data_IF_739995172381
#
_entry.id   IF_739995172381
#
_cell.length_a   1.000
_cell.length_b   1.000
_cell.length_c   1.000
_cell.angle_alpha   90.00
_cell.angle_beta   90.00
_cell.angle_gamma   90.00
#
_symmetry.space_group_name_H-M   'P 1'
#
loop_
_entity.id
_entity.type
_entity.pdbx_description
1 polymer ?
#
# COMPACT_ATOMS: atom_id res chain seq x y z
N UNK A 1 0.59 17.88 12.83
CA UNK A 1 0.54 18.76 11.44
C UNK A 1 -0.13 18.52 10.38
N UNK A 2 -1.10 19.34 9.71
CA UNK A 2 -1.45 19.58 8.87
C UNK A 2 -0.80 19.14 7.07
N UNK A 3 -0.86 18.38 6.59
CA UNK A 3 -0.11 18.19 5.31
C UNK A 3 -0.91 18.68 3.93
N UNK A 4 -0.22 19.49 3.22
CA UNK A 4 -0.71 19.66 2.01
C UNK A 4 -1.51 18.64 0.86
N UNK A 5 -1.25 17.35 1.33
CA UNK A 5 -1.10 16.27 0.99
C UNK A 5 -2.92 15.82 1.85
N UNK A 6 -3.28 16.46 3.09
CA UNK A 6 -4.29 16.00 4.11
C UNK A 6 -5.26 17.03 3.66
N UNK A 7 -4.87 18.67 3.41
CA UNK A 7 -5.63 19.50 2.74
C UNK A 7 -6.88 19.38 1.95
N UNK A 8 -6.03 18.12 0.98
CA UNK A 8 -6.63 18.03 -0.24
C UNK A 8 -7.97 16.61 -0.28
N UNK A 9 -6.46 15.44 0.45
CA UNK A 9 -7.48 14.25 0.82
C UNK A 9 -8.57 13.48 2.08
N UNK A 10 -8.35 14.75 2.79
CA UNK A 10 -9.52 14.29 3.87
C UNK A 10 -10.89 15.11 3.50
N UNK A 11 -10.68 16.55 2.69
CA UNK A 11 -12.35 16.62 2.19
C UNK A 11 -13.02 15.43 0.85
N UNK A 12 -11.78 15.32 0.40
CA UNK A 12 -12.16 13.68 -0.47
C UNK A 12 -12.76 12.64 -0.29
N UNK A 13 -11.93 11.98 0.75
CA UNK A 13 -12.34 10.96 2.19
C UNK A 13 -13.66 11.52 2.70
N UNK A 14 -13.79 12.20 3.49
CA UNK A 14 -15.78 12.86 3.78
C UNK A 14 -16.34 13.02 2.60
N UNK A 15 -16.03 13.36 1.61
CA UNK A 15 -16.94 12.75 0.24
C UNK A 15 -17.62 12.27 0.08
N UNK A 16 -15.75 10.81 -0.19
CA UNK A 16 -16.39 9.63 -0.46
C UNK A 16 -17.04 9.13 0.38
N UNK A 17 -17.22 9.16 2.15
CA UNK A 17 -17.96 8.31 2.62
C UNK A 17 -19.44 8.68 2.51
N UNK A 18 -19.66 9.75 2.07
CA UNK A 18 -21.45 10.21 1.68
C UNK A 18 -21.98 9.54 0.36
N UNK A 19 -20.80 9.22 -0.39
CA UNK A 19 -20.94 9.29 -2.06
C UNK A 19 -20.94 7.53 -2.34
N UNK A 20 -21.18 6.58 -1.39
CA UNK A 20 -21.17 5.26 -1.25
C UNK A 20 -19.81 4.17 -1.53
N UNK A 21 -20.02 2.98 -1.08
CA UNK A 21 -19.36 2.16 -1.58
C UNK A 21 -18.42 2.07 -2.57
N UNK A 22 -18.74 2.35 -3.76
CA UNK A 22 -17.65 2.60 -4.93
C UNK A 22 -16.94 3.51 -4.54
N UNK A 23 -17.32 4.57 -4.26
CA UNK A 23 -16.46 6.02 -4.10
C UNK A 23 -15.52 5.46 -3.21
N UNK A 24 -16.17 5.34 -2.09
CA UNK A 24 -15.22 4.87 -0.78
C UNK A 24 -13.79 3.44 -1.22
N UNK A 25 -13.98 2.67 -1.82
CA UNK A 25 -12.92 1.82 -2.17
C UNK A 25 -12.22 2.23 -3.33
N UNK A 26 -12.68 3.45 -3.96
CA UNK A 26 -11.77 3.95 -5.11
C UNK A 26 -10.92 4.92 -4.32
N UNK A 27 -11.72 5.80 -3.38
CA UNK A 27 -10.82 6.79 -3.02
C UNK A 27 -9.14 6.14 -1.82
N UNK A 28 -10.29 5.06 -1.12
CA UNK A 28 -9.38 3.88 -0.72
C UNK A 28 -8.02 3.34 -1.27
N UNK A 29 -8.12 2.38 -2.44
CA UNK A 29 -7.51 2.34 -3.57
C UNK A 29 -6.26 3.69 -3.85
N UNK A 30 -6.98 4.78 -4.70
CA UNK A 30 -6.14 5.59 -4.69
C UNK A 30 -5.41 6.05 -3.38
N UNK A 31 -5.77 6.24 -2.38
CA UNK A 31 -4.84 6.40 -1.16
C UNK A 31 -3.53 5.44 -0.93
N UNK A 32 -3.94 3.66 -1.18
CA UNK A 32 -2.86 3.23 -1.40
C UNK A 32 -1.65 2.88 -2.01
N UNK A 33 -1.69 3.77 -3.16
CA UNK A 33 -0.50 4.00 -3.73
C UNK A 33 -0.06 5.22 -3.38
N UNK A 34 -0.55 5.77 -2.41
CA UNK A 34 0.24 7.47 -2.19
C UNK A 34 1.10 7.16 -0.51
N UNK A 35 2.07 5.94 -0.87
CA UNK A 35 2.64 5.38 0.53
C UNK A 35 3.30 6.45 0.83
N UNK A 36 4.03 7.69 0.41
CA UNK A 36 4.82 8.49 0.90
C UNK A 36 4.25 9.91 1.28
N UNK A 37 3.23 9.97 1.01
CA UNK A 37 2.69 10.67 2.17
C UNK A 37 1.83 10.87 3.21
N UNK A 38 1.65 11.83 3.61
CA UNK A 38 0.92 11.52 4.69
C UNK A 38 -0.03 12.75 4.87
N UNK A 39 -1.42 12.61 5.78
CA UNK A 39 -2.38 13.53 5.53
C UNK A 39 -2.46 14.35 7.28
N UNK A 40 -1.90 13.80 7.82
CA UNK A 40 -1.45 14.50 9.08
C UNK A 40 -0.02 13.83 9.62
N UNK A 41 0.48 14.78 9.94
CA UNK A 41 2.21 14.08 10.58
C UNK A 41 1.89 14.24 12.27
N UNK A 42 2.04 13.56 13.10
CA UNK A 42 2.01 13.33 14.19
C UNK A 42 3.65 13.03 15.22
N UNK A 43 4.27 13.82 15.41
CA UNK A 43 5.52 14.16 15.93
C UNK A 43 6.58 13.53 14.57
N UNK A 44 6.96 11.92 15.15
CA UNK A 44 7.85 11.12 13.91
C UNK A 44 7.00 10.24 13.15
N UNK A 45 6.07 10.27 13.07
CA UNK A 45 4.44 9.53 12.48
C UNK A 45 3.84 10.10 11.37
N UNK A 46 3.22 10.24 10.27
CA UNK A 46 2.79 10.03 9.01
C UNK A 46 1.27 9.67 9.32
N UNK A 47 0.30 10.11 8.99
CA UNK A 47 -0.85 8.51 8.53
C UNK A 47 -1.01 8.77 7.21
N UNK A 48 -0.75 7.94 6.95
CA UNK A 48 -1.37 7.56 4.84
C UNK A 48 -2.23 8.14 4.66
N UNK A 49 -2.63 8.49 3.49
CA UNK A 49 -4.09 8.70 2.81
C UNK A 49 -4.63 7.22 3.02
N UNK A 50 -4.47 6.09 2.38
CA UNK A 50 -5.63 4.74 2.89
C UNK A 50 -5.51 4.70 4.00
N UNK A 51 -4.87 4.98 4.95
CA UNK A 51 -4.88 5.02 6.54
C UNK A 51 -6.60 5.78 7.15
N UNK A 52 -6.16 6.79 6.58
CA UNK A 52 -6.77 7.61 7.42
C UNK A 52 -8.48 7.23 6.80
N UNK A 53 -8.52 6.65 5.21
CA UNK A 53 -9.94 6.42 5.05
C UNK A 53 -10.22 5.25 5.44
N UNK A 54 -9.47 4.42 5.46
CA UNK A 54 -9.32 2.82 6.36
C UNK A 54 -10.40 3.15 7.44
N UNK A 55 -9.53 3.98 8.66
CA UNK A 55 -9.69 4.07 9.70
C UNK A 55 -11.45 4.99 10.06
N UNK A 56 -11.79 6.08 8.93
CA UNK A 56 -13.05 6.29 8.80
C UNK A 56 -14.14 5.04 8.43
N UNK A 57 -13.86 4.47 7.72
CA UNK A 57 -14.49 3.09 7.28
C UNK A 57 -14.70 1.74 8.76
N UNK A 58 -13.76 2.10 9.13
CA UNK A 58 -13.59 1.12 10.89
C UNK A 58 -14.14 1.62 11.21
N UNK A 59 -14.38 3.11 11.98
CA UNK A 59 -15.17 3.96 12.48
C UNK A 59 -16.39 4.00 12.58
N UNK A 60 -17.26 4.12 11.33
CA UNK A 60 -18.27 3.97 10.94
C UNK A 60 -18.96 2.60 11.40
N UNK A 61 -18.08 1.54 11.11
CA UNK A 61 -18.33 0.07 11.32
C UNK A 61 -18.25 -0.50 12.94
N UNK A 62 -17.64 0.52 13.19
CA UNK A 62 -17.58 0.29 15.30
C UNK A 62 -18.98 1.06 15.74
N UNK A 63 -19.00 2.14 15.12
CA UNK A 63 -20.22 3.09 15.51
C UNK A 63 -21.75 2.13 15.18
N UNK A 64 -21.77 1.64 14.13
CA UNK A 64 -22.80 0.50 13.64
C UNK A 64 -23.12 -0.34 14.13
N UNK A 65 -21.70 -1.27 14.63
CA UNK A 65 -21.54 -2.25 15.69
C UNK A 65 -22.25 -2.03 17.29
N UNK A 66 -21.81 -0.66 17.72
CA UNK A 66 -22.29 -0.22 19.00
C UNK A 66 -23.96 0.31 19.33
N UNK A 67 -24.41 0.42 17.95
CA UNK A 67 -25.82 0.94 18.26
C UNK A 67 -26.64 -0.58 17.79
N UNK A 68 -26.21 -1.35 17.16
CA UNK A 68 -26.57 -2.88 17.21
C UNK A 68 -26.39 -3.97 17.92
N UNK A 69 -26.18 -3.34 18.70
CA UNK A 69 -24.90 -4.45 19.80
C UNK A 69 -24.46 -5.68 19.23
N UNK A 70 -23.85 -5.35 18.10
CA UNK A 70 -22.85 -6.85 17.73
C UNK A 70 -22.62 -6.16 15.56
N UNK A 71 -21.49 -6.58 15.21
CA UNK A 71 -21.24 -6.84 13.76
C UNK A 71 -21.12 -8.02 13.56
N UNK A 72 -21.60 -8.98 12.23
CA UNK A 72 -21.90 -10.41 11.72
C UNK A 72 -21.44 -10.20 10.73
N UNK A 73 -20.15 -10.64 10.84
CA UNK A 73 -19.33 -10.75 9.94
C UNK A 73 -19.68 -12.05 8.85
N UNK A 74 -19.57 -11.67 7.70
CA UNK A 74 -19.77 -13.14 7.00
C UNK A 74 -19.01 -14.03 6.92
N UNK A 75 -19.34 -15.47 7.43
CA UNK A 75 -18.63 -17.03 7.52
C UNK A 75 -17.75 -17.12 6.93
N UNK A 76 -18.15 -17.17 4.81
CA UNK A 76 -17.37 -17.27 3.93
C UNK A 76 -16.41 -16.35 4.11
N UNK A 77 -16.92 -15.25 4.53
CA UNK A 77 -15.06 -14.15 4.39
C UNK A 77 -14.32 -14.52 5.43
N UNK A 78 -14.70 -14.56 6.95
CA UNK A 78 -14.05 -15.56 8.13
C UNK A 78 -12.73 -16.41 7.28
N UNK A 79 -13.76 -17.48 6.63
CA UNK A 79 -13.01 -18.82 6.56
C UNK A 79 -12.05 -18.83 5.69
N UNK A 80 -12.14 -17.74 4.60
CA UNK A 80 -11.52 -17.33 3.37
C UNK A 80 -10.31 -16.18 3.95
N UNK A 81 -10.42 -15.59 4.87
CA UNK A 81 -9.53 -14.91 5.69
C UNK A 81 -8.58 -15.48 6.88
N UNK A 82 -8.70 -16.62 7.00
CA UNK A 82 -7.71 -17.67 8.02
C UNK A 82 -6.51 -17.11 8.02
N UNK A 83 -6.25 -17.89 6.94
CA UNK A 83 -4.80 -17.56 6.28
C UNK A 83 -4.00 -16.15 7.05
N UNK A 84 -5.01 -14.82 7.23
CA UNK A 84 -4.26 -13.79 7.58
C UNK A 84 -4.21 -13.98 9.33
N UNK A 85 -4.89 -14.24 9.91
CA UNK A 85 -4.76 -14.94 11.31
C UNK A 85 -3.98 -15.80 11.56
N UNK A 86 -3.70 -16.72 10.77
CA UNK A 86 -2.11 -17.51 10.78
C UNK A 86 -0.55 -16.56 10.59
N UNK A 87 -1.30 -15.76 9.52
CA UNK A 87 0.21 -14.65 9.63
C UNK A 87 0.58 -13.86 10.84
N UNK A 88 -0.63 -13.26 11.62
CA UNK A 88 -0.54 -12.22 12.92
C UNK A 88 -0.04 -13.37 14.02
N UNK A 89 -0.64 -15.13 13.84
CA UNK A 89 -0.24 -15.55 14.82
C UNK A 89 1.23 -16.11 14.71
N UNK A 90 1.69 -16.07 13.25
CA UNK A 90 3.12 -16.36 13.00
C UNK A 90 4.12 -15.22 13.18
N UNK A 91 3.88 -13.90 13.03
CA UNK A 91 4.12 -12.76 13.11
C UNK A 91 4.44 -12.47 15.00
N UNK A 92 3.33 -12.61 15.55
CA UNK A 92 3.44 -12.88 17.25
C UNK A 92 4.56 -13.82 17.57
N UNK A 93 4.32 -15.23 17.30
CA UNK A 93 5.59 -15.77 17.74
C UNK A 93 6.75 -15.67 17.28
N UNK A 94 7.13 -15.09 15.77
CA UNK A 94 8.54 -14.70 15.81
C UNK A 94 8.96 -13.83 16.68
N UNK A 95 8.15 -12.66 16.47
CA UNK A 95 8.41 -11.39 17.74
C UNK A 95 9.02 -11.62 19.03
N UNK A 96 8.33 -12.99 19.44
CA UNK A 96 8.10 -13.45 20.75
C UNK A 96 9.85 -14.17 21.17
N UNK A 97 9.96 -15.00 20.01
CA UNK A 97 11.22 -15.51 20.19
C UNK A 97 12.23 -15.05 19.66
N UNK A 98 12.26 -13.70 19.04
CA UNK A 98 12.95 -13.24 19.13
C UNK A 98 13.45 -12.13 20.31
N UNK A 99 12.32 -11.67 20.95
CA UNK A 99 13.03 -11.12 22.15
C UNK A 99 13.26 -11.91 23.20
N UNK A 100 12.69 -13.29 23.38
CA UNK A 100 13.09 -13.95 24.42
C UNK A 100 14.48 -14.95 24.02
N UNK A 101 15.54 -14.63 22.93
CA UNK A 101 16.28 -15.34 22.13
C UNK A 101 17.58 -14.62 22.09
N UNK A 102 17.01 -13.30 21.19
CA UNK A 102 17.99 -12.38 20.66
C UNK A 102 18.10 -11.35 21.40
N UNK A 103 17.37 -10.97 22.52
CA UNK A 103 17.76 -9.86 23.30
C UNK A 103 19.06 -9.73 23.73
N UNK A 104 19.34 -8.39 23.60
CA UNK A 104 21.11 -7.95 23.81
C UNK A 104 21.76 -8.72 23.09
N UNK A 105 21.97 -9.71 22.36
CA UNK A 105 22.48 -10.41 21.79
C UNK A 105 22.90 -10.40 20.85
N UNK A 106 22.32 -9.87 19.29
CA UNK A 106 22.51 -9.34 17.71
C UNK A 106 22.56 -8.20 17.99
N UNK A 107 23.41 -7.95 17.26
CA UNK A 107 23.50 -7.06 16.54
C UNK A 107 22.31 -6.64 15.58
N UNK A 108 21.64 -5.67 15.61
CA UNK A 108 20.62 -4.96 14.42
C UNK A 108 20.73 -3.33 14.27
N UNK A 109 20.12 -3.41 12.99
CA UNK A 109 19.95 -2.11 12.20
C UNK A 109 18.60 -1.58 12.64
N UNK A 110 18.18 -0.46 13.19
CA UNK A 110 16.99 0.12 12.79
C UNK A 110 16.14 -0.24 11.47
N UNK A 111 15.26 -0.11 11.07
CA UNK A 111 14.31 -0.13 10.13
C UNK A 111 14.22 1.62 9.47
N UNK A 112 14.78 2.29 10.30
CA UNK A 112 14.45 3.94 10.03
C UNK A 112 16.11 3.84 9.56
N UNK A 113 16.95 3.05 10.00
CA UNK A 113 18.64 3.69 9.69
C UNK A 113 18.60 2.77 8.29
N UNK A 114 17.88 2.05 7.52
CA UNK A 114 18.14 1.40 6.77
C UNK A 114 19.41 0.56 6.35
N UNK A 115 20.26 0.70 5.25
CA UNK A 115 21.97 0.48 5.45
C UNK A 115 23.07 1.15 5.92
N UNK A 116 22.20 1.78 7.14
CA UNK A 116 23.62 2.17 7.66
C UNK A 116 24.00 1.68 9.28
N UNK A 117 24.93 0.57 8.92
CA UNK A 117 25.67 -0.15 9.22
C UNK A 117 25.99 0.38 10.69
N UNK A 118 26.92 0.92 10.62
CA UNK A 118 27.13 2.10 11.62
C UNK A 118 26.65 2.49 12.92
N UNK A 119 25.53 2.60 12.68
CA UNK A 119 24.14 2.72 13.30
C UNK A 119 23.82 1.37 14.00
N UNK A 120 24.19 -0.03 14.04
CA UNK A 120 23.65 -1.39 14.27
C UNK A 120 23.88 -0.87 16.34
N UNK A 121 22.71 -1.06 16.92
CA UNK A 121 22.22 -1.16 17.88
C UNK A 121 22.38 -2.67 18.41
N UNK A 122 22.22 -2.64 19.87
CA UNK A 122 21.53 -4.05 20.67
C UNK A 122 20.17 -4.45 20.62
N UNK A 123 19.83 -5.61 19.83
CA UNK A 123 18.51 -5.95 19.44
C UNK A 123 17.55 -5.80 21.17
N UNK A 124 16.52 -4.66 20.68
CA UNK A 124 15.71 -5.22 22.07
C UNK A 124 14.60 -4.70 21.71
N UNK A 125 13.59 -4.88 22.14
CA UNK A 125 12.07 -4.67 21.88
C UNK A 125 11.57 -2.78 22.17
N UNK A 126 11.32 -2.50 20.62
CA UNK A 126 11.32 -1.16 20.75
C UNK A 126 9.60 -0.75 19.82
N UNK A 127 9.09 0.78 20.06
CA UNK A 127 8.20 0.88 20.14
C UNK A 127 8.00 0.78 18.20
N UNK A 128 9.08 0.06 17.38
CA UNK A 128 8.60 0.24 15.94
C UNK A 128 7.65 -1.36 16.25
N UNK A 129 8.54 -2.48 16.73
CA UNK A 129 8.02 -3.50 16.54
C UNK A 129 6.29 -3.52 17.09
N UNK A 130 6.19 -3.22 18.03
CA UNK A 130 4.58 -2.60 18.25
C UNK A 130 3.78 -1.61 17.28
N UNK A 131 4.40 -0.62 16.91
CA UNK A 131 3.82 -0.41 15.58
C UNK A 131 3.60 -1.54 14.35
N UNK A 132 4.62 -1.88 13.96
CA UNK A 132 4.28 -3.05 12.93
C UNK A 132 3.14 -4.00 13.37
N UNK A 133 3.04 -4.63 14.27
CA UNK A 133 1.89 -5.17 15.50
C UNK A 133 0.24 -4.38 15.01
N UNK A 134 0.81 -3.49 15.09
CA UNK A 134 -0.96 -2.22 15.08
C UNK A 134 -1.11 -2.15 13.71
N UNK A 135 0.04 -1.94 12.69
CA UNK A 135 -0.53 -2.00 11.32
C UNK A 135 -0.82 -3.29 10.95
N UNK A 136 -0.63 -4.57 11.04
CA UNK A 136 -0.68 -5.79 10.75
C UNK A 136 -2.37 -5.85 11.47
N UNK A 137 -2.89 -5.42 12.71
CA UNK A 137 -3.97 -5.88 12.81
C UNK A 137 -4.92 -4.77 12.52
N UNK A 138 -4.34 -3.86 11.94
CA UNK A 138 -5.13 -2.45 11.43
C UNK A 138 -5.82 -3.22 9.61
N UNK A 139 -4.84 -4.04 9.26
CA UNK A 139 -4.83 -4.18 7.88
C UNK A 139 -5.68 -5.07 7.88
N UNK A 140 -5.25 -6.47 8.65
CA UNK A 140 -6.55 -7.87 8.95
C UNK A 140 -8.19 -6.84 9.28
N UNK A 141 -8.51 -6.13 9.79
CA UNK A 141 -9.34 -5.89 10.28
C UNK A 141 -9.85 -4.66 9.28
N UNK A 142 -9.30 -4.03 8.63
CA UNK A 142 -9.61 -3.16 7.02
C UNK A 142 -9.71 -4.43 6.14
N UNK A 143 -8.87 -5.17 6.00
CA UNK A 143 -9.09 -6.72 4.97
C UNK A 143 -10.39 -7.13 5.06
N UNK A 144 -10.58 -7.74 6.28
CA UNK A 144 -11.93 -8.24 6.77
C UNK A 144 -12.85 -7.66 6.35
N UNK A 145 -13.32 -6.32 7.00
CA UNK A 145 -14.32 -5.17 6.39
C UNK A 145 -14.53 -5.00 5.06
N UNK A 146 -13.84 -4.92 4.22
CA UNK A 146 -13.85 -4.32 2.96
C UNK A 146 -14.53 -5.82 2.37
N UNK A 147 -13.26 -7.11 2.80
CA UNK A 147 -14.37 -8.11 2.00
C UNK A 147 -15.73 -8.34 2.24
N UNK A 148 -15.97 -8.58 3.78
CA UNK A 148 -17.12 -8.07 4.18
C UNK A 148 -18.58 -7.43 3.32
N UNK A 149 -18.30 -5.96 3.05
CA UNK A 149 -18.79 -5.13 2.72
C UNK A 149 -19.21 -5.22 0.64
N UNK A 150 -17.54 -6.14 0.14
CA UNK A 150 -17.86 -6.49 -1.11
C UNK A 150 -18.61 -7.80 -1.11
N UNK A 151 -18.65 -8.72 -0.17
CA UNK A 151 -19.45 -10.20 -0.23
C UNK A 151 -20.99 -10.11 -0.75
N UNK A 152 -21.66 -8.58 -0.07
CA UNK A 152 -22.77 -8.10 0.32
C UNK A 152 -23.70 -7.93 -0.89
N UNK A 153 -22.77 -7.53 -2.03
CA UNK A 153 -22.94 -6.75 -2.86
C UNK A 153 -23.41 -7.85 -4.28
N UNK A 154 -24.91 -7.47 -4.96
CA UNK A 154 -24.69 -8.11 -5.94
C UNK A 154 -23.64 -8.63 -6.84
N UNK A 155 -22.97 -9.68 -7.80
CA UNK A 155 -21.96 -10.38 -8.34
C UNK A 155 -21.63 -9.33 -9.53
N UNK A 156 -22.61 -8.63 -10.11
CA UNK A 156 -22.45 -7.47 -11.10
C UNK A 156 -21.38 -6.35 -10.45
N UNK A 157 -22.71 -6.17 -9.29
CA UNK A 157 -21.92 -4.92 -8.54
C UNK A 157 -20.41 -4.86 -7.94
N UNK A 158 -20.14 -5.75 -7.37
CA UNK A 158 -18.93 -6.64 -6.64
C UNK A 158 -17.82 -6.30 -7.58
N UNK A 159 -18.17 -7.03 -8.89
CA UNK A 159 -16.87 -6.71 -9.98
C UNK A 159 -16.53 -5.47 -10.24
N UNK A 160 -17.71 -4.73 -10.52
CA UNK A 160 -17.99 -3.00 -10.82
C UNK A 160 -17.22 -2.46 -10.28
N UNK A 161 -17.42 -2.71 -8.38
CA UNK A 161 -16.49 -1.87 -7.64
C UNK A 161 -15.29 -2.09 -7.40
N UNK A 162 -15.05 -3.17 -7.60
CA UNK A 162 -13.46 -4.13 -7.18
C UNK A 162 -12.51 -3.63 -8.42
N UNK A 163 -13.22 -3.29 -9.42
CA UNK A 163 -12.21 -3.31 -10.83
C UNK A 163 -12.00 -1.60 -10.97
N UNK A 164 -13.39 -0.74 -9.89
CA UNK A 164 -13.11 0.77 -10.40
C UNK A 164 -12.01 1.01 -8.99
N UNK A 165 -12.04 0.50 -7.89
CA UNK A 165 -11.23 0.86 -6.79
C UNK A 165 -9.46 0.23 -7.68
N UNK A 166 -9.00 -0.64 -8.10
CA UNK A 166 -7.98 -1.27 -8.51
C UNK A 166 -7.77 0.10 -9.81
N UNK A 167 -8.88 -0.28 -10.77
CA UNK A 167 -8.39 0.92 -12.01
C UNK A 167 -8.00 2.01 -11.37
N UNK A 168 -8.80 2.61 -10.27
CA UNK A 168 -8.40 4.08 -9.73
C UNK A 168 -7.33 3.95 -8.98
N UNK A 169 -6.88 3.14 -8.09
CA UNK A 169 -5.06 3.00 -8.08
C UNK A 169 -3.84 2.91 -8.64
N UNK A 170 -4.52 1.60 -9.89
CA UNK A 170 -3.58 1.90 -10.73
C UNK A 170 -3.00 3.34 -11.64
N UNK A 171 -4.43 3.81 -12.17
CA UNK A 171 -4.42 5.04 -12.95
C UNK A 171 -3.51 6.47 -12.07
N UNK A 172 -4.00 6.41 -10.62
CA UNK A 172 -3.59 7.13 -10.06
C UNK A 172 -1.67 7.03 -9.89
N UNK A 173 -1.17 6.04 -9.61
CA UNK A 173 0.08 5.40 -9.34
C UNK A 173 0.60 5.47 -10.71
N UNK A 174 0.47 5.44 -12.09
CA UNK A 174 0.97 5.25 -13.44
C UNK A 174 1.01 6.90 -13.56
N UNK A 175 0.01 7.75 -13.20
CA UNK A 175 0.28 9.24 -13.56
C UNK A 175 1.42 9.65 -12.72
N UNK A 176 1.93 9.58 -11.23
CA UNK A 176 2.48 10.16 -10.79
C UNK A 176 3.95 9.37 -11.05
N UNK A 177 4.17 7.71 -11.25
CA UNK A 177 5.01 7.17 -11.66
C UNK A 177 5.42 8.03 -13.14
N UNK A 178 4.24 8.17 -13.72
CA UNK A 178 5.31 8.78 -15.72
C UNK A 178 5.70 10.07 -15.41
N UNK A 179 4.95 10.82 -13.95
CA UNK A 179 5.13 12.18 -13.87
C UNK A 179 7.08 11.93 -13.40
N UNK A 180 6.95 11.30 -12.59
CA UNK A 180 8.47 11.27 -11.39
C UNK A 180 9.49 10.72 -12.51
N UNK A 181 8.69 10.13 -13.58
CA UNK A 181 10.06 9.47 -14.70
C UNK A 181 10.26 10.99 -15.46
N UNK A 182 9.31 11.51 -15.59
CA UNK A 182 9.45 12.80 -16.72
C UNK A 182 10.40 14.04 -16.09
N UNK A 183 10.08 14.38 -15.05
CA UNK A 183 10.88 14.81 -13.95
C UNK A 183 12.36 14.99 -14.00
N UNK A 184 12.24 13.75 -13.62
CA UNK A 184 14.23 13.17 -13.64
C UNK A 184 14.91 13.27 -14.91
N UNK A 185 13.97 12.84 -16.30
CA UNK A 185 14.43 13.34 -17.51
C UNK A 185 14.43 14.28 -18.09
N UNK A 186 13.65 15.50 -17.73
CA UNK A 186 13.47 16.63 -18.26
C UNK A 186 13.65 17.53 -17.61
N UNK A 187 13.96 17.74 -16.49
CA UNK A 187 13.86 18.51 -15.16
C UNK A 187 12.68 19.22 -15.05
N UNK A 188 11.43 18.66 -15.47
CA UNK A 188 10.29 19.41 -15.29
C UNK A 188 9.71 19.56 -13.71
N UNK A 189 8.74 20.26 -13.03
CA UNK A 189 8.30 20.27 -11.88
C UNK A 189 7.55 18.95 -11.25
N UNK A 190 8.21 18.11 -10.60
CA UNK A 190 7.22 17.61 -9.88
C UNK A 190 7.36 17.92 -8.07
N UNK A 191 5.27 17.05 -7.66
CA UNK A 191 4.74 17.93 -6.19
C UNK A 191 5.35 16.78 -5.49
N UNK A 192 6.55 17.13 -4.74
CA UNK A 192 7.22 16.46 -4.15
C UNK A 192 6.82 16.86 -2.49
N UNK A 193 6.48 17.97 -2.32
CA UNK A 193 5.90 18.54 -1.31
C UNK A 193 4.27 17.87 -0.59
N UNK A 194 3.23 17.26 -1.80
CA UNK A 194 2.23 16.58 -1.50
C UNK A 194 2.44 15.36 -1.72
N UNK A 195 3.43 14.55 -2.74
CA UNK A 195 3.28 13.31 -2.48
C UNK A 195 4.68 12.35 -1.70
N UNK A 196 5.35 13.21 -1.11
CA UNK A 196 6.43 12.74 0.07
C UNK A 196 6.63 13.82 1.31
N UNK A 197 5.40 13.85 1.74
CA UNK A 197 4.85 14.35 2.91
C UNK A 197 4.81 14.05 4.16
N UNK A 198 5.09 12.63 4.03
CA UNK A 198 4.94 11.98 5.50
C UNK A 198 6.73 11.71 5.58
N UNK A 199 7.00 12.36 6.88
CA UNK A 199 8.19 12.21 7.46
C UNK A 199 8.87 11.01 8.00
N UNK A 200 8.20 9.68 8.23
CA UNK A 200 8.82 8.97 8.20
C UNK A 200 9.31 7.99 6.91
N UNK A 201 8.36 8.31 5.79
CA UNK A 201 8.53 7.49 4.68
C UNK A 201 9.01 8.38 3.07
N UNK A 202 9.24 9.45 3.67
CA UNK A 202 10.38 10.72 2.38
C UNK A 202 11.28 10.56 2.36
N UNK A 203 11.78 9.87 3.40
CA UNK A 203 13.26 9.74 3.76
C UNK A 203 13.97 9.22 2.31
N UNK A 204 13.36 8.04 1.75
CA UNK A 204 13.61 7.03 0.90
C UNK A 204 13.68 7.51 -0.57
N UNK A 205 12.91 8.55 -1.42
CA UNK A 205 12.57 9.26 -2.05
C UNK A 205 14.17 9.75 -2.57
N UNK A 206 14.48 9.77 -4.20
CA UNK A 206 15.54 10.27 -4.58
C UNK A 206 16.66 9.16 -4.69
N UNK A 207 16.69 8.02 -4.58
CA UNK A 207 17.38 7.01 -4.07
C UNK A 207 18.18 6.81 -6.09
N UNK A 208 19.68 6.80 -6.03
CA UNK A 208 20.18 6.81 -7.52
C UNK A 208 21.25 5.75 -7.24
N UNK A 209 21.37 4.72 -7.79
CA UNK A 209 22.53 4.32 -8.40
C UNK A 209 23.39 4.99 -9.43
N UNK A 210 25.00 5.22 -8.48
CA UNK A 210 25.48 6.14 -9.76
C UNK A 210 24.56 6.96 -10.33
N UNK A 211 24.60 6.69 -11.70
CA UNK A 211 23.84 7.78 -12.32
C UNK A 211 22.55 7.68 -12.49
N UNK A 212 21.88 6.42 -12.25
CA UNK A 212 20.71 5.99 -12.75
C UNK A 212 19.83 6.11 -11.82
N UNK A 213 18.93 7.19 -12.05
CA UNK A 213 17.57 7.75 -11.07
C UNK A 213 16.76 6.52 -10.98
N UNK A 214 16.71 6.19 -9.46
CA UNK A 214 15.27 5.37 -9.36
C UNK A 214 13.84 5.48 -8.92
N UNK A 215 13.18 5.28 -9.90
CA UNK A 215 12.39 5.99 -9.47
C UNK A 215 11.16 5.43 -8.86
N UNK A 216 10.66 6.53 -8.00
CA UNK A 216 9.37 5.65 -7.23
C UNK A 216 7.99 6.38 -6.93
N UNK A 217 8.22 7.58 -8.05
CA UNK A 217 6.45 8.28 -8.14
C UNK A 217 6.04 8.66 -6.03
N UNK A 218 5.07 8.06 -6.53
CA UNK A 218 4.02 8.14 -5.47
C UNK A 218 4.62 7.40 -4.32
N UNK A 219 5.44 6.59 -4.03
CA UNK A 219 5.64 5.77 -3.52
C UNK A 219 6.91 5.61 -2.62
N UNK A 220 6.91 5.56 -1.49
CA UNK A 220 8.03 5.66 -0.54
C UNK A 220 9.64 4.94 -0.98
N UNK A 221 9.29 4.30 -1.83
CA UNK A 221 10.80 3.70 -2.17
C UNK A 221 10.64 2.75 -3.88
N UNK A 222 12.03 2.89 -4.40
CA UNK A 222 11.82 2.04 -5.46
C UNK A 222 10.83 0.41 -5.73
N UNK A 223 11.44 -0.43 -4.26
CA UNK A 223 10.88 -1.63 -4.02
C UNK A 223 9.69 -1.39 -3.78
N UNK A 224 9.14 -0.58 -3.18
CA UNK A 224 7.28 -0.14 -3.17
C UNK A 224 6.82 -0.28 -4.02
N UNK A 225 7.49 0.42 -5.00
CA UNK A 225 6.75 0.60 -5.97
C UNK A 225 6.57 -0.77 -7.34
N UNK A 226 7.48 -1.41 -6.81
CA UNK A 226 7.73 -2.42 -7.38
C UNK A 226 6.71 -3.77 -7.12
N UNK A 227 6.49 -3.76 -5.74
CA UNK A 227 5.76 -4.64 -5.06
C UNK A 227 4.03 -3.97 -5.59
N UNK A 228 3.95 -2.71 -5.20
CA UNK A 228 2.52 -2.35 -5.95
C UNK A 228 2.34 -2.92 -7.06
N UNK A 229 3.09 -2.06 -8.19
CA UNK A 229 3.10 -3.13 -9.86
C UNK A 229 3.10 -4.63 -9.82
N UNK A 230 4.02 -5.01 -8.98
CA UNK A 230 3.64 -6.69 -8.98
C UNK A 230 2.23 -7.17 -9.24
N UNK A 231 1.05 -6.45 -8.35
CA UNK A 231 -0.08 -7.13 -8.10
C UNK A 231 -0.91 -6.45 -9.30
N UNK A 232 -0.37 -5.13 -9.69
CA UNK A 232 -1.22 -4.48 -10.68
C UNK A 232 -0.24 -5.26 -12.45
N UNK A 233 0.28 -5.67 -12.17
CA UNK A 233 0.84 -6.53 -13.35
C UNK A 233 0.14 -7.75 -13.46
N UNK A 234 -0.24 -8.30 -12.20
CA UNK A 234 -1.09 -9.72 -12.26
C UNK A 234 -2.22 -9.71 -12.84
N UNK A 235 -3.07 -8.46 -12.37
CA UNK A 235 -4.11 -7.82 -12.45
C UNK A 235 -4.67 -7.50 -13.84
N UNK A 236 -4.23 -6.73 -14.74
CA UNK A 236 -3.63 -6.46 -15.43
C UNK A 236 -3.65 -7.61 -16.89
N UNK A 237 -2.61 -8.67 -16.49
CA UNK A 237 -2.64 -9.44 -17.02
C UNK A 237 -3.40 -10.94 -17.18
N UNK A 238 -4.32 -10.75 -15.79
CA UNK A 238 -5.46 -11.48 -15.49
C UNK A 238 -6.46 -10.52 -16.76
N UNK A 239 -6.59 -9.45 -16.58
CA UNK A 239 -7.96 -8.80 -17.68
C UNK A 239 -6.84 -8.69 -19.10
N UNK A 240 -5.98 -8.54 -19.80
CA UNK A 240 -5.57 -9.12 -21.07
C UNK A 240 -6.21 -10.61 -21.41
N UNK A 241 -5.74 -11.80 -20.81
CA UNK A 241 -6.01 -13.24 -21.07
C UNK A 241 -7.75 -13.27 -20.53
N UNK A 242 -8.46 -12.65 -20.19
CA UNK A 242 -9.67 -12.78 -19.82
C UNK A 242 -10.48 -12.26 -21.42
N UNK A 243 -10.04 -10.84 -21.65
CA UNK A 243 -10.98 -10.51 -22.67
C UNK A 243 -9.54 -9.95 -24.09
N UNK A 244 -8.76 -9.73 -23.87
CA UNK A 244 -7.73 -9.80 -24.90
C UNK A 244 -7.73 -8.03 -25.66
N UNK A 245 -8.41 -7.04 -24.67
CA UNK A 245 -8.09 -5.72 -25.26
C UNK A 245 -7.00 -4.65 -25.13
N UNK A 246 -7.12 -3.97 -26.44
CA UNK A 246 -5.71 -3.09 -26.57
C UNK A 246 -5.86 -2.03 -24.64
N UNK A 247 -7.00 -1.89 -24.45
CA UNK A 247 -6.64 -1.00 -22.96
C UNK A 247 -6.18 -1.96 -21.87
N UNK A 248 -6.36 -3.60 -21.90
CA UNK A 248 -5.54 -4.87 -20.90
C UNK A 248 -4.13 -4.38 -21.27
N UNK A 249 -3.75 -4.70 -22.86
CA UNK A 249 -2.49 -4.73 -23.18
C UNK A 249 -1.71 -2.99 -22.68
N UNK A 250 -2.66 -2.09 -22.86
CA UNK A 250 -1.86 -0.77 -22.37
C UNK A 250 -1.59 -1.17 -20.95
N UNK A 251 -2.74 -1.34 -19.91
CA UNK A 251 -2.43 -1.56 -19.10
C UNK A 251 -0.75 -2.98 -18.37
N UNK A 252 -0.95 -3.51 -19.47
CA UNK A 252 0.64 -4.41 -18.93
C UNK A 252 1.88 -3.96 -19.10
N UNK A 253 1.67 -3.42 -20.81
CA UNK A 253 2.72 -2.71 -20.68
C UNK A 253 3.03 -1.18 -20.02
N UNK A 254 2.12 -0.53 -19.49
CA UNK A 254 2.23 0.36 -18.50
C UNK A 254 2.81 0.15 -17.02
N UNK A 255 2.45 -1.12 -16.95
CA UNK A 255 3.34 -1.78 -15.64
C UNK A 255 4.00 -2.56 -16.17
N UNK A 256 4.95 -3.13 -16.72
CA UNK A 256 6.10 -3.35 -17.30
C UNK A 256 7.07 -2.31 -17.07
N UNK A 257 6.43 -1.16 -17.81
CA UNK A 257 7.15 0.24 -17.97
C UNK A 257 7.88 0.92 -16.69
N UNK A 258 6.86 0.76 -15.62
CA UNK A 258 7.27 1.22 -14.20
C UNK A 258 7.84 0.30 -13.64
N UNK A 259 7.78 -1.38 -13.70
CA UNK A 259 8.40 -1.74 -12.71
C UNK A 259 10.40 -1.85 -13.49
N UNK A 260 10.52 -1.76 -14.84
CA UNK A 260 11.50 -1.66 -15.28
C UNK A 260 12.23 0.09 -14.80
N UNK A 261 11.71 1.15 -14.89
CA UNK A 261 11.98 2.10 -14.64
C UNK A 261 12.16 2.47 -12.94
N UNK A 262 11.81 1.75 -12.32
CA UNK A 262 12.00 1.57 -11.07
C UNK A 262 13.38 1.24 -10.14
N UNK A 263 13.67 0.78 -11.60
CA UNK A 263 15.38 0.01 -11.42
C UNK A 263 15.31 -0.65 -9.83
N UNK A 264 14.65 -1.26 -9.31
CA UNK A 264 14.89 -1.89 -8.17
C UNK A 264 15.09 -3.63 -8.49
N UNK A 265 15.69 -4.32 -7.50
CA UNK A 265 16.04 -5.97 -7.56
C UNK A 265 14.85 -6.50 -7.67
N UNK A 266 13.99 -6.00 -6.86
CA UNK A 266 12.70 -6.54 -6.54
C UNK A 266 11.58 -6.46 -7.52
N UNK A 267 11.77 -5.86 -8.64
CA UNK A 267 11.17 -5.30 -9.97
C UNK A 267 11.39 -6.25 -10.89
N UNK A 268 12.86 -6.45 -11.21
CA UNK A 268 13.02 -7.66 -11.90
C UNK A 268 13.43 -8.91 -11.47
N UNK A 269 12.96 -9.61 -10.33
CA UNK A 269 12.42 -10.58 -9.68
C UNK A 269 10.92 -11.05 -10.14
N UNK A 270 10.14 -9.84 -9.88
CA UNK A 270 8.79 -9.94 -10.23
C UNK A 270 8.29 -10.13 -11.69
N UNK A 271 9.26 -9.34 -12.53
CA UNK A 271 9.47 -9.42 -14.23
C UNK A 271 10.06 -10.80 -14.28
N UNK A 272 10.95 -11.08 -13.96
CA UNK A 272 10.97 -12.53 -14.30
C UNK A 272 10.19 -13.64 -13.83
N UNK A 273 9.59 -13.47 -12.62
CA UNK A 273 8.21 -14.12 -12.17
C UNK A 273 7.02 -14.89 -13.02
N UNK A 274 7.16 -13.06 -13.32
CA UNK A 274 6.02 -12.67 -14.65
C UNK A 274 6.03 -13.35 -16.04
N UNK A 275 7.17 -13.41 -16.46
CA UNK A 275 7.76 -13.84 -17.87
C UNK A 275 7.67 -15.67 -17.81
N UNK A 276 7.93 -16.09 -16.40
CA UNK A 276 7.66 -17.62 -16.43
C UNK A 276 6.34 -17.94 -16.21
N UNK A 277 5.82 -17.24 -15.33
CA UNK A 277 4.10 -17.42 -15.30
C UNK A 277 3.16 -17.37 -16.53
N UNK A 278 3.83 -16.56 -17.44
CA UNK A 278 3.17 -16.38 -18.81
C UNK A 278 3.51 -17.10 -19.69
N UNK A 279 4.32 -17.91 -19.82
CA UNK A 279 5.23 -19.37 -20.59
C UNK A 279 4.03 -20.66 -20.07
N UNK A 280 3.43 -20.95 -19.29
CA UNK A 280 3.06 -21.78 -18.84
C UNK A 280 1.16 -21.55 -19.00
#
# INVERSE_FOLDING_TARGET
MLTLTGLVFIPVCVAAMTAGLRAQLATFGAGTVLTSAAVVNLASFGIQPAYFMGLLLLGVAGVLTLMRGGYCLDRAVLLRMAPLAVLLLSCLNALFWATAVFWDDVWVVSGRQMFDLSSAERYSFRSENLNQFAYLILNILLTLLLADRLVRLPAPALLKTAHTAVLGAFSVATLFVAWDWLAHSTGIYFPDAFLHSNAFYATAHEQAFGDIARISGPFSEPSALAYAYGGFLAYASGRYLADRTARALLMVLAAVGALVVSTSTTAYALLALWVVAMLV
#
